data_IF_174056599541
#
_entry.id   IF_174056599541
#
_cell.length_a   1.000
_cell.length_b   1.000
_cell.length_c   1.000
_cell.angle_alpha   90.00
_cell.angle_beta   90.00
_cell.angle_gamma   90.00
#
_symmetry.space_group_name_H-M   'P 1'
#
loop_
_entity.id
_entity.type
_entity.pdbx_description
1 polymer ?
#
# COMPACT_ATOMS: atom_id res chain seq x y z
N UNK A 1 7.23 -5.38 15.37
CA UNK A 1 8.55 -5.23 14.32
C UNK A 1 7.28 -5.41 13.47
N UNK A 2 7.18 -4.42 12.33
CA UNK A 2 6.41 -4.69 11.14
C UNK A 2 7.26 -4.98 10.15
N UNK A 3 7.12 -5.92 9.60
CA UNK A 3 7.89 -6.42 7.80
C UNK A 3 6.35 -6.14 6.48
N UNK A 4 7.46 -5.89 5.59
CA UNK A 4 7.39 -5.31 4.85
C UNK A 4 7.76 -6.40 3.44
N UNK A 5 7.20 -7.29 2.62
CA UNK A 5 7.30 -7.80 1.58
C UNK A 5 7.78 -7.35 0.08
N UNK A 6 8.37 -6.39 0.29
CA UNK A 6 8.95 -5.21 -0.94
C UNK A 6 10.23 -5.99 -1.25
N UNK A 7 10.22 -6.18 -2.83
CA UNK A 7 11.57 -6.75 -3.06
C UNK A 7 12.53 -5.90 -3.98
N UNK A 8 11.99 -4.99 -3.80
CA UNK A 8 12.43 -3.60 -4.78
C UNK A 8 12.80 -2.84 -4.11
N UNK A 9 13.67 -2.14 -3.75
CA UNK A 9 14.12 -0.69 -2.87
C UNK A 9 13.75 0.56 -3.25
N UNK A 10 12.71 0.65 -4.65
CA UNK A 10 11.65 1.40 -5.01
C UNK A 10 11.16 2.31 -3.76
N UNK A 11 10.11 1.23 -3.65
CA UNK A 11 9.32 0.96 -2.45
C UNK A 11 9.95 1.88 -0.95
N UNK A 12 11.21 1.23 -0.20
CA UNK A 12 12.29 1.49 0.25
C UNK A 12 12.30 3.12 0.40
N UNK A 13 12.91 3.85 -1.15
CA UNK A 13 12.93 4.78 -1.20
C UNK A 13 11.73 5.57 -1.03
N UNK A 14 10.36 5.44 -1.59
CA UNK A 14 9.23 6.23 -1.28
C UNK A 14 8.72 6.14 -0.10
N UNK A 15 9.11 5.14 0.76
CA UNK A 15 8.64 5.18 2.36
C UNK A 15 9.77 5.23 3.31
N UNK A 16 10.91 5.82 2.97
CA UNK A 16 11.73 6.51 3.67
C UNK A 16 11.90 8.08 3.12
N UNK A 17 11.26 8.44 2.29
CA UNK A 17 10.99 9.93 1.54
C UNK A 17 10.03 10.52 3.03
N UNK A 18 10.48 12.26 3.02
CA UNK A 18 9.75 12.91 3.29
C UNK A 18 8.11 13.32 3.31
N UNK A 19 7.58 13.09 1.81
CA UNK A 19 6.18 12.60 1.83
C UNK A 19 5.42 11.53 1.99
N UNK A 20 6.34 10.00 2.57
CA UNK A 20 5.40 9.07 3.71
C UNK A 20 5.49 9.59 4.66
N UNK A 21 6.99 9.64 5.51
CA UNK A 21 6.99 10.08 6.69
C UNK A 21 5.64 11.76 7.26
N UNK A 22 5.47 12.18 6.30
CA UNK A 22 4.28 13.84 6.98
C UNK A 22 3.21 12.66 6.27
N UNK A 23 3.23 11.45 5.61
CA UNK A 23 1.45 11.12 6.00
C UNK A 23 1.82 10.28 6.64
N UNK A 24 2.05 9.66 7.14
CA UNK A 24 2.18 8.53 8.51
C UNK A 24 2.09 9.13 9.83
N UNK A 25 2.71 10.59 9.70
CA UNK A 25 2.39 11.17 11.07
C UNK A 25 1.28 11.96 11.10
N UNK A 26 0.27 11.96 9.93
CA UNK A 26 -0.74 13.01 9.77
C UNK A 26 -1.64 11.67 10.18
N UNK A 27 -1.37 10.17 9.51
CA UNK A 27 -2.74 9.30 10.07
C UNK A 27 -2.73 8.25 10.75
N UNK A 28 -1.14 8.33 11.30
CA UNK A 28 -1.06 7.20 11.85
C UNK A 28 -1.36 7.82 13.67
N UNK A 29 -1.42 6.65 14.43
CA UNK A 29 -1.76 6.57 15.78
C UNK A 29 -0.65 7.62 16.51
N UNK A 30 -0.93 8.22 17.65
CA UNK A 30 -0.01 8.71 18.82
C UNK A 30 -0.34 7.88 20.57
N UNK A 31 0.82 7.68 21.20
CA UNK A 31 0.88 6.84 22.47
C UNK A 31 1.41 8.40 23.68
N UNK A 32 0.90 7.74 24.64
CA UNK A 32 1.61 8.56 26.30
C UNK A 32 0.29 9.73 26.09
N UNK A 33 0.97 11.14 26.31
CA UNK A 33 0.66 12.45 26.06
C UNK A 33 0.82 12.92 24.85
N UNK A 34 0.84 12.20 23.73
CA UNK A 34 0.63 12.24 22.38
C UNK A 34 1.67 13.00 21.56
N UNK A 35 2.98 12.58 21.99
CA UNK A 35 3.73 12.82 21.51
C UNK A 35 4.55 11.71 20.95
N UNK A 36 4.69 10.17 21.43
CA UNK A 36 4.68 8.96 20.69
C UNK A 36 4.19 8.65 19.39
N UNK A 37 4.55 9.21 18.11
CA UNK A 37 3.94 8.72 16.63
C UNK A 37 3.67 7.40 16.21
N UNK A 38 3.15 6.58 15.93
CA UNK A 38 2.70 4.91 16.29
C UNK A 38 2.58 4.75 14.47
N UNK A 39 3.33 4.24 13.84
CA UNK A 39 2.67 3.17 12.48
C UNK A 39 2.57 2.56 12.84
N UNK A 40 1.19 2.19 11.94
CA UNK A 40 0.31 1.48 11.88
C UNK A 40 -0.06 1.16 10.56
N UNK A 41 0.50 -0.69 9.80
CA UNK A 41 -0.20 -0.59 8.76
C UNK A 41 -1.11 -0.45 7.75
N UNK A 42 -2.67 -0.79 8.95
CA UNK A 42 -3.36 -0.37 7.61
C UNK A 42 -4.04 0.94 7.38
N UNK A 43 -3.27 2.11 8.69
CA UNK A 43 -3.71 3.58 8.43
C UNK A 43 -2.49 4.02 7.29
N UNK A 44 -0.90 3.46 7.61
CA UNK A 44 0.05 4.63 7.61
C UNK A 44 0.89 3.67 5.68
N UNK A 45 0.69 2.59 5.94
CA UNK A 45 0.44 1.82 4.63
C UNK A 45 -0.17 1.53 3.44
N UNK A 46 -1.74 0.89 3.77
CA UNK A 46 -2.42 0.36 2.79
C UNK A 46 -3.43 1.57 2.66
N UNK A 47 -3.49 2.43 2.88
CA UNK A 47 -3.94 4.14 2.44
C UNK A 47 -3.32 4.84 1.92
N UNK A 48 -2.00 4.70 2.27
CA UNK A 48 -0.45 5.37 0.93
C UNK A 48 -0.64 5.69 0.18
N UNK A 49 -1.06 6.49 -1.04
CA UNK A 49 -1.40 6.46 -2.47
C UNK A 49 0.30 6.28 -3.14
N UNK A 50 0.74 5.51 -3.14
CA UNK A 50 1.99 5.52 -4.08
C UNK A 50 2.46 5.94 -5.22
N UNK A 51 3.05 6.87 -5.59
CA UNK A 51 3.37 7.51 -6.71
C UNK A 51 3.46 6.59 -8.46
N UNK A 52 2.48 6.77 -9.24
CA UNK A 52 3.08 6.77 -10.64
C UNK A 52 4.13 6.75 -11.82
N UNK A 53 5.31 6.61 -10.84
CA UNK A 53 6.53 6.78 -11.12
C UNK A 53 6.47 5.98 -12.59
N UNK A 54 7.65 6.82 -13.32
CA UNK A 54 8.42 5.82 -14.84
C UNK A 54 9.35 5.26 -14.30
N UNK A 55 9.71 4.42 -15.48
CA UNK A 55 10.74 3.62 -15.01
C UNK A 55 12.21 4.49 -14.61
N UNK A 56 12.28 5.20 -15.52
CA UNK A 56 13.76 5.95 -15.03
C UNK A 56 13.68 6.61 -13.59
N UNK A 57 12.31 7.27 -13.29
CA UNK A 57 12.10 7.73 -11.51
C UNK A 57 12.45 6.14 -11.05
N UNK A 58 11.90 5.35 -11.06
CA UNK A 58 11.74 4.28 -10.36
C UNK A 58 13.70 3.82 -10.09
N UNK A 59 14.18 3.93 -11.42
CA UNK A 59 15.61 3.61 -11.17
C UNK A 59 16.23 4.74 -10.44
N UNK A 60 16.14 5.34 -10.56
CA UNK A 60 16.31 6.60 -9.64
C UNK A 60 16.66 6.89 -8.30
N UNK A 61 14.93 6.00 -8.01
CA UNK A 61 14.60 6.63 -6.61
C UNK A 61 15.57 5.04 -5.67
N UNK A 62 15.33 4.34 -6.53
CA UNK A 62 15.72 2.44 -6.03
C UNK A 62 17.44 2.99 -5.78
N UNK A 63 18.37 3.60 -6.52
CA UNK A 63 19.98 3.60 -6.44
C UNK A 63 19.98 4.66 -5.15
N UNK A 64 18.89 5.66 -5.15
CA UNK A 64 18.95 6.42 -4.21
C UNK A 64 18.78 5.68 -2.57
N UNK A 65 17.62 5.30 -2.34
CA UNK A 65 17.47 4.39 -1.50
C UNK A 65 18.43 2.74 -0.73
N UNK A 66 19.19 2.39 -2.07
CA UNK A 66 20.16 1.59 -1.91
C UNK A 66 21.50 2.52 -1.30
N UNK A 67 21.72 3.45 -1.80
CA UNK A 67 22.49 4.34 -1.32
C UNK A 67 22.66 5.10 0.38
N UNK A 68 21.49 5.48 0.44
CA UNK A 68 20.93 5.75 2.19
C UNK A 68 21.19 4.28 3.05
N UNK A 69 20.27 3.31 2.58
CA UNK A 69 20.56 1.89 3.61
C UNK A 69 22.19 1.96 3.63
N UNK A 70 23.07 1.45 2.30
CA UNK A 70 23.80 1.18 2.33
C UNK A 70 25.26 2.04 3.31
N UNK A 71 24.43 3.45 3.25
CA UNK A 71 25.21 4.22 3.85
C UNK A 71 24.62 4.06 5.76
N UNK A 72 24.07 3.98 5.80
CA UNK A 72 23.27 3.49 7.48
C UNK A 72 24.04 2.39 7.99
N UNK A 73 24.04 1.59 7.20
CA UNK A 73 24.75 0.20 7.29
C UNK A 73 26.00 0.06 7.80
N UNK A 74 26.64 0.47 7.07
CA UNK A 74 28.52 0.90 6.65
C UNK A 74 29.06 1.91 8.18
N UNK A 75 27.90 2.98 8.33
CA UNK A 75 27.66 3.77 9.87
C UNK A 75 28.39 2.99 10.80
N UNK A 76 27.11 2.25 11.04
CA UNK A 76 26.75 1.40 12.36
C UNK A 76 27.91 -0.10 12.53
N UNK A 77 28.20 -0.16 11.14
CA UNK A 77 28.99 -0.86 10.97
C UNK A 77 30.65 -0.87 11.91
N UNK A 78 30.92 0.46 11.61
CA UNK A 78 32.27 1.29 11.81
C UNK A 78 32.15 1.82 13.34
N UNK A 79 30.76 2.37 13.75
CA UNK A 79 30.39 2.53 14.53
C UNK A 79 29.22 2.21 15.43
N UNK A 80 29.67 0.57 16.56
CA UNK A 80 28.47 0.28 16.65
C UNK A 80 27.91 0.16 18.26
N UNK A 81 27.79 1.24 18.84
CA UNK A 81 27.48 2.35 19.64
C UNK A 81 26.13 3.34 19.03
N UNK A 82 26.90 3.75 17.91
CA UNK A 82 25.95 4.37 17.07
C UNK A 82 24.53 3.98 16.88
N UNK A 83 23.46 4.75 17.20
CA UNK A 83 22.17 4.15 16.80
C UNK A 83 21.46 5.17 15.46
N UNK A 84 20.07 4.43 14.90
CA UNK A 84 19.56 5.56 14.11
C UNK A 84 18.57 6.64 15.00
N UNK A 85 18.37 6.23 16.06
CA UNK A 85 17.73 7.62 16.89
C UNK A 85 18.64 8.40 17.19
N UNK A 86 19.99 8.24 17.46
CA UNK A 86 20.92 9.69 17.99
C UNK A 86 21.22 10.14 15.73
N UNK A 87 21.63 8.87 15.08
CA UNK A 87 21.78 9.69 13.54
C UNK A 87 20.66 10.61 13.24
N UNK A 88 19.22 10.63 13.35
CA UNK A 88 17.98 10.92 13.29
C UNK A 88 17.71 12.63 13.79
N UNK A 89 18.30 12.28 15.58
CA UNK A 89 17.88 13.47 16.15
C UNK A 89 19.25 14.52 15.70
N UNK A 90 20.11 14.06 15.18
CA UNK A 90 21.31 15.23 15.10
C UNK A 90 21.20 15.84 13.42
N UNK A 91 20.66 14.65 12.34
CA UNK A 91 19.55 15.45 11.41
C UNK A 91 19.19 15.97 11.23
N UNK A 92 17.77 15.93 12.26
CA UNK A 92 17.12 17.49 12.54
C UNK A 92 17.63 18.16 13.19
N UNK A 93 18.17 18.39 13.68
CA UNK A 93 18.83 19.40 14.43
C UNK A 93 19.96 20.29 13.44
N UNK A 94 20.64 19.52 12.32
CA UNK A 94 21.14 19.99 11.40
C UNK A 94 20.12 20.58 10.58
N UNK A 95 19.08 19.97 9.93
CA UNK A 95 18.22 20.95 9.49
C UNK A 95 17.26 21.93 10.26
N UNK A 96 17.42 22.14 11.30
CA UNK A 96 16.77 22.88 12.14
C UNK A 96 17.79 24.74 12.19
N UNK A 97 19.65 24.03 11.81
CA UNK A 97 20.53 24.97 12.40
C UNK A 97 20.54 25.25 13.74
N UNK A 98 20.45 24.38 14.47
CA UNK A 98 20.54 24.29 16.25
C UNK A 98 21.85 23.75 16.12
N UNK A 99 22.73 24.23 17.47
CA UNK A 99 24.13 23.99 17.99
C UNK A 99 23.86 22.42 18.30
N UNK A 100 24.83 21.70 17.16
CA UNK A 100 25.05 20.24 18.72
C UNK A 100 25.94 20.79 19.40
N UNK A 101 25.81 20.08 20.71
CA UNK A 101 26.43 19.57 22.05
C UNK A 101 27.92 18.80 21.53
N UNK A 102 28.88 18.30 22.65
CA UNK A 102 29.85 17.44 22.27
C UNK A 102 29.44 15.70 21.66
N UNK A 103 28.60 15.40 22.48
CA UNK A 103 27.87 14.02 21.95
C UNK A 103 27.15 13.68 20.75
N UNK A 104 26.74 14.87 20.46
CA UNK A 104 25.80 14.86 18.83
C UNK A 104 27.28 15.40 18.17
N UNK A 105 27.87 16.31 18.42
CA UNK A 105 29.46 16.45 17.36
C UNK A 105 29.47 14.87 16.74
N UNK A 106 30.03 14.15 17.84
CA UNK A 106 30.81 12.42 17.50
C UNK A 106 29.56 12.16 17.20
N UNK A 107 28.30 12.16 17.40
CA UNK A 107 27.36 11.32 16.44
C UNK A 107 27.91 11.74 15.05
N UNK A 108 27.61 13.39 14.88
CA UNK A 108 27.30 13.79 13.40
C UNK A 108 28.82 13.49 13.06
N UNK A 109 29.88 12.93 13.22
CA UNK A 109 31.30 12.67 12.70
C UNK A 109 31.08 11.66 12.57
N UNK A 110 30.97 10.71 13.42
CA UNK A 110 30.63 9.03 13.23
C UNK A 110 30.04 8.49 12.12
N UNK A 111 28.02 9.24 11.96
CA UNK A 111 27.19 9.25 11.37
C UNK A 111 27.30 9.62 9.71
N UNK A 112 28.32 10.77 9.62
CA UNK A 112 28.92 11.50 8.20
C UNK A 112 27.43 11.72 7.91
N UNK A 113 26.65 12.36 9.01
CA UNK A 113 25.28 12.84 8.85
C UNK A 113 24.96 13.76 7.92
N UNK A 114 26.07 14.70 7.40
CA UNK A 114 25.94 15.83 6.25
C UNK A 114 25.45 15.14 4.87
N UNK A 115 26.35 13.78 5.03
CA UNK A 115 25.92 12.80 3.47
C UNK A 115 24.43 12.20 3.68
N UNK A 116 24.50 12.11 4.74
CA UNK A 116 23.13 11.27 5.35
C UNK A 116 22.21 12.47 5.00
N UNK A 117 22.10 13.55 5.18
CA UNK A 117 21.56 14.55 4.76
C UNK A 117 21.15 14.63 3.53
N UNK A 118 22.49 14.75 2.81
CA UNK A 118 22.65 15.13 1.34
C UNK A 118 21.58 13.95 0.47
N UNK A 119 21.63 12.60 1.08
CA UNK A 119 21.14 11.27 0.21
C UNK A 119 19.17 11.61 0.56
N UNK A 120 18.60 11.97 1.84
CA UNK A 120 17.68 12.16 2.23
C UNK A 120 17.09 13.00 1.19
N UNK A 121 17.93 14.60 0.96
CA UNK A 121 17.53 15.64 0.34
C UNK A 121 17.11 15.33 -1.24
N UNK A 122 17.99 14.38 -1.62
CA UNK A 122 18.31 13.87 -2.83
C UNK A 122 17.05 12.86 -3.13
N UNK A 123 17.07 12.44 -2.22
CA UNK A 123 15.82 11.08 -2.29
C UNK A 123 14.11 11.75 -2.57
N UNK A 124 14.37 12.73 -1.41
CA UNK A 124 13.03 13.30 -1.07
C UNK A 124 12.88 14.36 -2.87
N UNK A 125 13.79 14.92 -3.38
CA UNK A 125 13.23 15.78 -4.50
C UNK A 125 12.96 14.75 -5.75
N UNK A 126 13.99 13.01 -5.65
CA UNK A 126 13.20 12.27 -6.47
C UNK A 126 12.09 11.25 -6.39
N UNK A 127 11.73 11.68 -5.02
CA UNK A 127 10.24 10.89 -4.95
C UNK A 127 8.69 12.09 -4.86
N UNK A 128 9.37 13.48 -4.47
CA UNK A 128 8.35 14.62 -5.21
C UNK A 128 8.02 14.62 -6.52
N UNK A 129 9.36 14.53 -7.53
CA UNK A 129 9.44 14.25 -9.19
C UNK A 129 8.24 13.06 -9.68
N UNK A 130 8.03 11.86 -8.06
CA UNK A 130 7.16 11.01 -9.06
C UNK A 130 6.07 11.39 -8.56
N UNK A 131 5.80 12.05 -7.85
CA UNK A 131 4.53 12.80 -7.50
C UNK A 131 4.23 14.07 -8.48
N UNK A 132 4.94 14.54 -9.00
CA UNK A 132 4.70 15.60 -10.01
C UNK A 132 4.77 16.88 -9.08
N UNK A 133 5.37 16.74 -7.76
CA UNK A 133 5.06 17.97 -6.93
C UNK A 133 6.96 18.97 -7.09
N UNK A 134 6.89 20.00 -6.86
CA UNK A 134 8.05 20.51 -6.90
C UNK A 134 8.95 20.00 -5.42
N UNK A 135 10.51 19.88 -5.09
CA UNK A 135 10.97 19.86 -3.97
C UNK A 135 10.46 20.96 -2.98
N UNK A 136 10.06 21.89 -3.55
CA UNK A 136 9.84 22.97 -2.44
C UNK A 136 8.49 22.27 -1.84
N UNK A 137 7.76 21.75 -2.37
CA UNK A 137 6.11 21.78 -1.90
C UNK A 137 6.44 21.85 -0.04
N UNK A 138 4.73 22.87 -0.02
CA UNK A 138 4.73 22.55 1.95
C UNK A 138 4.04 20.96 2.08
N UNK A 139 3.90 21.21 3.47
CA UNK A 139 3.05 19.91 3.78
C UNK A 139 1.89 19.95 3.50
N UNK A 140 1.41 20.81 3.77
CA UNK A 140 -0.28 21.50 3.00
C UNK A 140 -0.47 20.87 1.79
N UNK A 141 -0.01 21.37 0.90
CA UNK A 141 0.47 20.99 -0.46
C UNK A 141 0.36 19.25 -0.97
N UNK A 142 1.42 19.07 0.04
CA UNK A 142 1.78 17.52 -0.37
C UNK A 142 0.31 16.61 0.12
N UNK A 143 0.37 17.35 1.56
CA UNK A 143 -1.08 16.16 1.88
C UNK A 143 -2.56 16.68 1.53
N UNK A 144 -2.51 17.75 1.10
CA UNK A 144 -3.78 17.74 -0.24
C UNK A 144 -3.43 17.32 -1.29
N UNK A 145 -2.03 17.23 -2.76
CA UNK A 145 -2.12 16.00 -3.21
C UNK A 145 -2.53 14.67 -2.79
N UNK A 146 -2.00 14.07 -1.64
CA UNK A 146 -2.20 12.53 -1.80
C UNK A 146 -3.44 12.56 -0.90
N UNK A 147 -4.55 13.41 -0.51
CA UNK A 147 -5.95 13.09 -0.26
C UNK A 147 -6.49 13.33 -1.99
N UNK A 148 -5.96 14.15 -2.76
CA UNK A 148 -6.55 13.92 -4.08
C UNK A 148 -6.35 12.82 -5.04
N UNK A 149 -5.40 12.35 -4.80
CA UNK A 149 -4.66 10.86 -5.51
C UNK A 149 -5.51 10.13 -4.60
N UNK A 150 -5.66 9.32 -3.50
CA UNK A 150 -6.33 8.47 -2.70
C UNK A 150 -8.20 8.72 -3.45
N UNK A 151 -8.88 9.87 -3.31
CA UNK A 151 -10.38 9.69 -3.98
C UNK A 151 -10.10 9.71 -5.38
N UNK A 152 -8.90 9.69 -6.47
CA UNK A 152 -9.13 9.47 -7.26
C UNK A 152 -8.95 7.72 -7.90
N UNK A 153 -8.27 7.43 -6.65
CA UNK A 153 -7.95 5.75 -6.87
C UNK A 153 -9.46 4.79 -6.28
N UNK A 154 -10.33 5.69 -5.45
CA UNK A 154 -10.89 5.49 -4.92
C UNK A 154 -12.16 4.86 -5.82
N UNK A 155 -12.04 5.75 -6.83
CA UNK A 155 -13.21 6.22 -8.00
C UNK A 155 -12.34 5.09 -8.98
N UNK A 156 -11.20 5.40 -9.90
CA UNK A 156 -11.13 4.14 -10.46
C UNK A 156 -11.36 2.50 -10.03
N UNK A 157 -11.26 2.22 -8.28
CA UNK A 157 -11.94 0.92 -7.97
C UNK A 157 -12.95 0.95 -8.16
N UNK A 158 -13.77 1.90 -7.81
CA UNK A 158 -15.42 1.38 -8.18
C UNK A 158 -15.21 1.29 -9.61
N UNK A 159 -14.96 1.70 -10.15
CA UNK A 159 -14.91 1.39 -11.91
C UNK A 159 -14.24 -0.08 -12.14
N UNK A 160 -13.77 -0.98 -11.18
CA UNK A 160 -13.02 -2.17 -11.56
C UNK A 160 -11.79 -2.10 -11.67
N UNK A 161 -11.14 -1.11 -11.67
CA UNK A 161 -9.66 -0.31 -11.83
C UNK A 161 -8.48 -0.83 -10.83
N UNK A 162 -7.83 -1.83 -9.97
CA UNK A 162 -7.08 -1.86 -9.06
C UNK A 162 -6.01 -1.74 -9.66
N UNK A 163 -4.97 -1.04 -8.64
CA UNK A 163 -3.78 -0.39 -8.96
C UNK A 163 -2.88 -1.80 -7.89
N UNK A 164 -2.38 -2.48 -8.34
CA UNK A 164 -1.41 -3.23 -7.53
C UNK A 164 -0.20 -3.19 -7.44
N UNK A 165 0.61 -3.27 -6.22
CA UNK A 165 2.39 -2.62 -6.62
C UNK A 165 3.05 -4.04 -7.08
N UNK A 166 2.34 -5.40 -6.46
CA UNK A 166 3.03 -6.38 -7.16
C UNK A 166 2.05 -6.96 -7.68
N UNK A 167 1.51 -7.39 -8.74
CA UNK A 167 0.48 -7.38 -9.86
C UNK A 167 0.61 -9.05 -10.07
N UNK A 168 1.93 -9.21 -10.39
CA UNK A 168 2.03 -11.16 -10.38
C UNK A 168 1.79 -11.36 -8.55
N UNK A 169 1.81 -11.25 -7.77
CA UNK A 169 2.00 -11.87 -6.24
C UNK A 169 0.45 -11.64 -5.97
N UNK A 170 0.01 -10.26 -6.26
CA UNK A 170 -1.39 -9.49 -5.86
C UNK A 170 -2.72 -10.37 -6.37
N UNK A 171 -2.11 -10.25 -7.48
CA UNK A 171 -3.26 -11.18 -8.48
C UNK A 171 -2.73 -11.79 -9.46
N UNK A 172 -2.32 -13.26 -8.89
CA UNK A 172 -1.50 -14.28 -10.02
C UNK A 172 -2.82 -14.56 -11.17
N UNK A 173 -3.82 -14.59 -10.89
CA UNK A 173 -4.66 -14.80 -11.92
C UNK A 173 -5.24 -13.59 -13.03
N UNK A 174 -4.89 -12.72 -12.76
CA UNK A 174 -5.47 -11.63 -12.99
C UNK A 174 -4.69 -11.91 -15.01
N UNK A 175 -5.74 -11.77 -16.10
CA UNK A 175 -5.34 -12.09 -17.41
C UNK A 175 -5.70 -10.42 -17.84
N UNK A 176 -5.88 -9.59 -17.32
CA UNK A 176 -5.95 -8.65 -17.75
C UNK A 176 -4.90 -8.10 -17.42
N UNK A 177 -4.36 -7.58 -19.25
CA UNK A 177 -3.15 -6.90 -19.44
C UNK A 177 -2.68 -5.86 -18.22
N UNK A 178 -1.53 -5.52 -17.84
CA UNK A 178 -1.12 -5.03 -16.82
C UNK A 178 -1.19 -3.48 -17.53
N UNK A 179 -2.28 -2.51 -17.26
CA UNK A 179 -1.82 -1.26 -17.86
C UNK A 179 -0.56 -0.96 -17.74
N UNK A 180 0.73 -1.42 -18.03
CA UNK A 180 1.76 -1.00 -18.08
C UNK A 180 2.00 0.22 -17.72
N UNK A 181 2.36 1.53 -16.55
CA UNK A 181 2.75 2.72 -16.43
C UNK A 181 3.57 3.19 -17.95
N UNK A 182 2.96 3.32 -19.07
CA UNK A 182 3.18 4.01 -19.84
C UNK A 182 2.70 5.12 -20.12
N UNK A 183 3.35 6.23 -20.20
CA UNK A 183 2.09 7.22 -20.67
C UNK A 183 2.38 7.34 -22.39
N UNK A 184 1.44 7.89 -22.84
CA UNK A 184 0.86 8.35 -23.65
C UNK A 184 0.72 7.58 -24.88
N UNK A 185 -0.37 7.06 -25.76
CA UNK A 185 -0.34 6.68 -26.98
C UNK A 185 -2.21 6.64 -26.90
N UNK A 186 -2.77 7.68 -27.57
CA UNK A 186 -3.91 7.79 -28.11
C UNK A 186 -4.00 7.15 -29.38
N UNK A 187 -4.63 5.94 -29.13
CA UNK A 187 -5.40 5.85 -30.40
C UNK A 187 -6.64 4.71 -30.23
N UNK A 188 -8.25 4.78 -30.71
CA UNK A 188 -9.23 4.60 -30.90
C UNK A 188 -9.18 2.93 -31.41
N UNK A 189 -9.82 2.11 -30.72
CA UNK A 189 -10.63 0.79 -31.69
C UNK A 189 -11.73 0.45 -30.25
N UNK A 190 -12.63 0.01 -30.69
CA UNK A 190 -13.80 -0.25 -30.05
C UNK A 190 -13.62 -2.10 -29.55
N UNK A 191 -14.03 -2.40 -28.49
CA UNK A 191 -13.24 -3.44 -28.07
C UNK A 191 -14.75 -3.86 -27.42
N UNK A 192 -15.14 -4.72 -27.92
CA UNK A 192 -16.04 -6.18 -27.60
C UNK A 192 -16.74 -6.27 -26.55
N UNK A 193 -17.66 -6.26 -25.73
CA UNK A 193 -18.55 -6.63 -24.85
C UNK A 193 -18.38 -8.13 -24.44
N UNK A 194 -17.45 -8.50 -23.51
CA UNK A 194 -17.48 -9.61 -22.85
C UNK A 194 -18.01 -9.90 -21.93
N UNK A 195 -19.82 -10.87 -22.03
CA UNK A 195 -20.13 -11.16 -20.95
C UNK A 195 -19.48 -12.58 -20.32
N UNK A 196 -19.05 -12.46 -19.02
CA UNK A 196 -18.64 -13.42 -17.87
C UNK A 196 -19.87 -14.49 -18.20
N UNK A 197 -19.22 -15.82 -18.77
CA UNK A 197 -19.35 -17.21 -18.65
C UNK A 197 -19.70 -17.64 -17.43
N UNK A 198 -20.83 -18.14 -16.61
CA UNK A 198 -20.99 -19.06 -15.62
C UNK A 198 -19.75 -20.56 -15.62
N UNK A 199 -19.55 -20.29 -14.65
CA UNK A 199 -18.35 -21.67 -14.79
C UNK A 199 -19.33 -22.42 -14.61
N UNK A 200 -19.34 -23.77 -15.81
CA UNK A 200 -19.72 -25.15 -16.13
C UNK A 200 -19.42 -25.96 -15.29
N UNK A 201 -18.45 -26.05 -14.23
CA UNK A 201 -18.79 -27.57 -13.34
C UNK A 201 -18.85 -26.93 -11.76
N UNK A 202 -19.87 -27.82 -11.28
CA UNK A 202 -19.84 -27.25 -9.66
C UNK A 202 -19.16 -27.24 -8.67
N UNK A 203 -18.57 -26.64 -8.03
CA UNK A 203 -17.55 -27.04 -7.29
C UNK A 203 -17.81 -28.19 -5.83
N UNK A 204 -16.53 -28.77 -5.19
CA UNK A 204 -16.90 -29.71 -4.26
C UNK A 204 -17.29 -29.00 -2.72
N UNK A 205 -18.23 -29.30 -2.35
CA UNK A 205 -18.39 -28.55 -0.82
C UNK A 205 -17.74 -29.11 0.15
N UNK A 206 -16.68 -28.09 0.53
CA UNK A 206 -15.55 -28.53 1.80
C UNK A 206 -16.26 -29.00 2.78
N UNK A 207 -15.38 -29.83 3.66
CA UNK A 207 -15.89 -30.78 5.30
C UNK A 207 -15.77 -29.79 6.35
N UNK A 208 -14.81 -29.02 6.39
CA UNK A 208 -14.57 -27.69 7.55
C UNK A 208 -15.45 -26.16 7.46
N UNK A 209 -15.65 -25.82 8.41
CA UNK A 209 -16.69 -24.86 8.75
C UNK A 209 -15.79 -23.25 8.31
N UNK A 210 -14.52 -23.51 8.18
CA UNK A 210 -13.96 -22.52 7.65
C UNK A 210 -13.17 -22.40 6.59
N UNK A 211 -13.58 -23.86 5.75
CA UNK A 211 -13.26 -23.94 4.35
C UNK A 211 -14.54 -23.75 3.32
N UNK A 212 -15.53 -24.19 4.51
CA UNK A 212 -17.22 -23.60 4.09
C UNK A 212 -17.02 -21.96 4.05
N UNK A 213 -16.81 -21.03 4.55
CA UNK A 213 -17.06 -19.70 4.87
C UNK A 213 -16.15 -18.89 3.87
N UNK A 214 -14.63 -19.74 3.41
CA UNK A 214 -13.85 -19.59 2.47
C UNK A 214 -14.19 -19.37 1.10
N UNK A 215 -14.69 -20.80 0.78
CA UNK A 215 -15.35 -21.05 -0.81
C UNK A 215 -16.79 -20.29 -1.09
N UNK A 216 -17.95 -20.32 0.01
CA UNK A 216 -18.89 -19.16 0.14
C UNK A 216 -18.41 -17.81 -0.29
N UNK A 217 -17.30 -17.19 0.05
CA UNK A 217 -17.15 -16.26 0.02
C UNK A 217 -16.23 -15.72 -1.39
N UNK A 218 -15.55 -16.84 -1.49
CA UNK A 218 -14.51 -17.19 -3.28
C UNK A 218 -15.87 -16.95 -4.22
N UNK A 219 -16.73 -17.49 -3.77
CA UNK A 219 -18.03 -17.36 -4.76
C UNK A 219 -18.95 -16.49 -5.18
N UNK A 220 -19.45 -15.67 -3.94
CA UNK A 220 -20.04 -14.55 -3.50
C UNK A 220 -18.92 -13.50 -4.64
N UNK A 221 -17.71 -13.31 -4.67
CA UNK A 221 -16.91 -12.28 -5.31
C UNK A 221 -16.37 -13.02 -6.98
N UNK A 222 -16.82 -13.65 -7.37
CA UNK A 222 -17.45 -14.13 -8.60
C UNK A 222 -19.05 -14.05 -9.32
N UNK A 223 -20.10 -13.60 -8.27
CA UNK A 223 -20.86 -12.94 -8.58
C UNK A 223 -21.06 -11.20 -8.85
N UNK A 224 -20.93 -11.23 -10.70
CA UNK A 224 -21.12 -9.84 -11.29
C UNK A 224 -22.26 -9.16 -10.33
N UNK A 225 -23.55 -9.70 -9.56
CA UNK A 225 -24.78 -9.08 -8.96
C UNK A 225 -24.50 -9.56 -7.94
N UNK A 226 -25.34 -9.08 -6.90
CA UNK A 226 -25.92 -9.77 -6.19
C UNK A 226 -26.61 -10.87 -6.00
N UNK A 227 -26.03 -11.63 -5.30
CA UNK A 227 -26.35 -13.13 -5.09
C UNK A 227 -27.15 -13.47 -3.99
N UNK A 228 -28.31 -14.37 -4.12
CA UNK A 228 -29.13 -14.89 -2.55
C UNK A 228 -28.04 -16.06 -2.42
N UNK A 229 -28.75 -17.04 -1.27
CA UNK A 229 -28.29 -17.94 -0.82
C UNK A 229 -28.60 -19.44 -2.06
N UNK A 230 -29.45 -19.38 -2.31
CA UNK A 230 -30.15 -20.17 -3.28
C UNK A 230 -29.44 -20.33 -4.19
N UNK A 231 -28.81 -19.32 -5.18
CA UNK A 231 -27.93 -18.82 -6.26
C UNK A 231 -26.76 -19.34 -5.67
N UNK A 232 -25.87 -19.10 -5.09
CA UNK A 232 -24.84 -19.76 -4.73
C UNK A 232 -24.82 -21.54 -3.90
N UNK A 233 -25.87 -21.88 -3.44
CA UNK A 233 -25.98 -23.41 -3.47
C UNK A 233 -25.56 -24.51 -4.57
N UNK A 234 -26.37 -23.29 -5.97
CA UNK A 234 -25.89 -24.26 -7.04
C UNK A 234 -24.48 -24.39 -7.97
N UNK A 235 -23.66 -23.57 -6.94
CA UNK A 235 -22.47 -23.56 -7.87
C UNK A 235 -21.80 -24.28 -6.60
N UNK A 236 -22.06 -25.59 -5.62
CA UNK A 236 -21.63 -26.20 -5.13
C UNK A 236 -22.33 -27.65 -5.60
N UNK A 237 -21.28 -28.77 -5.09
CA UNK A 237 -22.03 -29.95 -4.92
C UNK A 237 -22.32 -30.75 -3.97
N UNK A 238 -23.95 -30.77 -3.44
CA UNK A 238 -24.40 -31.06 -2.08
C UNK A 238 -24.45 -30.00 -1.06
N UNK A 239 -24.39 -28.92 -1.40
CA UNK A 239 -24.29 -27.59 -0.42
C UNK A 239 -25.80 -27.38 -0.22
N UNK A 240 -25.84 -27.41 0.99
CA UNK A 240 -27.33 -27.04 2.01
C UNK A 240 -27.59 -25.16 1.97
N UNK A 241 -28.94 -24.66 0.99
CA UNK A 241 -29.30 -23.41 1.00
C UNK A 241 -28.76 -22.93 2.44
N UNK A 242 -29.59 -23.61 3.59
CA UNK A 242 -29.61 -22.91 5.04
C UNK A 242 -28.15 -22.86 5.79
N UNK A 243 -27.47 -24.01 5.51
CA UNK A 243 -25.98 -23.73 5.65
C UNK A 243 -25.04 -22.48 4.89
N UNK A 244 -25.68 -21.88 3.89
CA UNK A 244 -24.59 -21.01 3.18
C UNK A 244 -25.37 -19.82 3.98
N UNK A 245 -26.65 -19.98 4.19
CA UNK A 245 -27.51 -18.31 4.40
C UNK A 245 -26.95 -18.16 5.88
N UNK A 246 -26.56 -19.22 6.92
CA UNK A 246 -25.95 -18.85 7.78
C UNK A 246 -24.30 -18.42 7.87
N UNK A 247 -23.37 -18.86 6.61
CA UNK A 247 -22.22 -18.33 6.60
C UNK A 247 -22.13 -17.25 5.86
N UNK A 248 -23.54 -16.44 5.11
CA UNK A 248 -23.24 -15.42 4.38
C UNK A 248 -23.44 -14.54 5.48
N UNK A 249 -24.45 -14.92 6.66
CA UNK A 249 -24.91 -13.97 7.88
C UNK A 249 -24.10 -14.07 8.34
N UNK A 250 -22.69 -14.73 8.58
CA UNK A 250 -21.93 -14.94 9.52
C UNK A 250 -20.36 -13.94 8.80
N UNK A 251 -20.54 -13.71 7.55
CA UNK A 251 -19.56 -12.81 6.80
C UNK A 251 -20.26 -11.86 6.74
N UNK A 252 -21.29 -11.11 7.00
CA UNK A 252 -21.90 -9.89 6.96
C UNK A 252 -21.72 -9.35 8.34
N UNK A 253 -22.00 -9.82 9.82
CA UNK A 253 -21.48 -9.73 10.73
C UNK A 253 -19.98 -9.20 11.06
N UNK A 254 -19.17 -10.10 10.37
CA UNK A 254 -17.37 -9.81 10.45
C UNK A 254 -17.28 -9.00 8.98
N UNK A 255 -17.96 -8.06 8.73
CA UNK A 255 -17.85 -7.33 7.28
C UNK A 255 -17.11 -7.74 6.32
N UNK A 256 -17.01 -8.71 6.22
CA UNK A 256 -16.86 -9.35 4.97
C UNK A 256 -18.05 -9.78 3.39
N UNK A 257 -19.14 -9.49 4.07
CA UNK A 257 -19.86 -9.99 3.08
C UNK A 257 -21.24 -8.33 3.28
N UNK A 258 -21.73 -7.88 2.20
CA UNK A 258 -22.71 -6.71 2.87
C UNK A 258 -24.05 -7.43 2.51
N UNK A 259 -24.95 -7.24 3.65
CA UNK A 259 -26.36 -7.93 3.29
C UNK A 259 -27.32 -6.74 2.36
N UNK A 260 -27.81 -7.31 1.64
CA UNK A 260 -28.81 -6.28 0.77
C UNK A 260 -30.50 -6.30 1.46
N UNK A 261 -31.37 -5.46 0.81
CA UNK A 261 -32.74 -5.89 1.15
C UNK A 261 -33.36 -7.36 0.72
N UNK A 262 -34.44 -7.96 0.74
CA UNK A 262 -34.69 -9.10 -0.38
C UNK A 262 -33.50 -10.48 0.11
N UNK A 263 -32.62 -10.76 0.67
CA UNK A 263 -31.97 -11.36 1.44
C UNK A 263 -30.90 -12.00 0.28
N UNK A 264 -30.71 -11.05 -0.08
CA UNK A 264 -29.35 -10.40 -1.20
C UNK A 264 -28.00 -10.04 -0.67
N UNK A 265 -26.84 -10.76 -1.21
CA UNK A 265 -25.12 -10.64 -0.32
C UNK A 265 -24.57 -10.05 -1.41
N UNK A 266 -24.05 -9.18 -1.21
CA UNK A 266 -22.30 -8.86 -2.16
C UNK A 266 -21.34 -8.83 -1.50
N UNK A 267 -20.34 -9.17 -1.94
CA UNK A 267 -18.91 -9.25 -1.26
C UNK A 267 -18.52 -7.63 -0.78
N UNK A 268 -17.56 -7.64 0.43
CA UNK A 268 -17.72 -6.18 0.63
C UNK A 268 -16.38 -6.03 0.27
#
# INVERSE_FOLDING_TARGET
MLIFAFDDAFHLGVLSSRIHVLFANRVGGWLGVGNDSTYNHSDCLEKFPFPTATEAQQTRIRELAERLDAHRKRQQAQHPKLTFTDLYNVLEKLRAGTPLNAKEQLTHEHGLVTVLRQLHDDLDAAVAGAYALPPTATDDAILTHLCALNAQRAAEERTGQIRHLRPAFQNPTSTATQTALAGDRMDGTEGTKATPAAPTAKLAWPKSFSEQALAVRTALTAFAAPADAAALAKTFKSAKTDRIEDILETLASLGQARALPGGKFVAA
#
